data_IF_979429501942
#
_entry.id   IF_979429501942
#
_cell.length_a   1.000
_cell.length_b   1.000
_cell.length_c   1.000
_cell.angle_alpha   90.00
_cell.angle_beta   90.00
_cell.angle_gamma   90.00
#
_symmetry.space_group_name_H-M   'P 1'
#
loop_
_entity.id
_entity.type
_entity.pdbx_description
1 polymer ?
#
# COMPACT_ATOMS: atom_id res chain seq x y z
N UNK A 1 14.12 18.29 -18.61
CA UNK A 1 14.29 18.68 -17.01
C UNK A 1 13.60 17.70 -16.63
N UNK A 2 14.09 16.91 -15.50
CA UNK A 2 14.02 15.37 -14.81
C UNK A 2 12.35 15.42 -14.52
N UNK A 3 11.75 14.24 -14.58
CA UNK A 3 10.40 14.35 -13.23
C UNK A 3 10.51 14.43 -12.08
N UNK A 4 9.52 15.15 -11.21
CA UNK A 4 9.68 14.73 -9.81
C UNK A 4 10.31 14.06 -9.17
N UNK A 5 10.04 12.65 -9.57
CA UNK A 5 10.58 11.81 -8.38
C UNK A 5 12.25 11.38 -8.72
N UNK A 6 12.54 11.40 -10.28
CA UNK A 6 13.95 11.39 -10.85
C UNK A 6 14.72 12.84 -9.58
N UNK A 7 14.76 13.59 -9.92
CA UNK A 7 14.71 14.94 -9.38
C UNK A 7 15.22 14.67 -7.72
N UNK A 8 13.96 13.82 -6.99
CA UNK A 8 14.19 13.46 -5.43
C UNK A 8 14.84 12.53 -4.82
N UNK A 9 15.19 11.49 -6.11
CA UNK A 9 16.16 10.44 -5.74
C UNK A 9 16.99 10.26 -5.32
N UNK A 10 18.24 11.42 -5.23
CA UNK A 10 19.03 11.23 -4.38
C UNK A 10 19.06 11.88 -3.22
N UNK A 11 17.63 12.01 -3.18
CA UNK A 11 17.39 12.69 -1.60
C UNK A 11 16.46 11.81 -0.68
N UNK A 12 16.37 10.50 -1.09
CA UNK A 12 16.20 9.42 -0.24
C UNK A 12 17.30 8.80 0.87
N UNK A 13 16.96 8.56 2.10
CA UNK A 13 17.55 8.64 3.11
C UNK A 13 17.64 6.86 3.30
N UNK A 14 18.17 5.85 3.92
CA UNK A 14 17.48 4.63 4.48
C UNK A 14 17.83 4.30 5.48
N UNK A 15 17.47 5.03 6.90
CA UNK A 15 17.84 5.23 8.16
C UNK A 15 17.39 3.52 8.58
N UNK A 16 17.74 3.15 8.97
CA UNK A 16 17.17 2.05 10.30
C UNK A 16 16.68 2.30 11.36
N UNK A 17 15.31 1.76 11.38
CA UNK A 17 14.74 2.07 12.71
C UNK A 17 15.33 1.15 14.10
N UNK A 18 14.98 2.14 15.47
CA UNK A 18 15.90 1.32 16.25
C UNK A 18 14.95 2.07 17.71
N UNK A 19 15.77 1.80 18.52
CA UNK A 19 15.10 2.50 20.26
C UNK A 19 15.58 3.81 20.01
N UNK A 20 16.80 4.42 19.58
CA UNK A 20 17.02 5.79 19.96
C UNK A 20 17.01 6.29 18.73
N UNK A 21 16.25 6.02 17.33
CA UNK A 21 15.88 6.93 15.90
C UNK A 21 15.05 6.75 15.37
N UNK A 22 13.84 7.17 14.99
CA UNK A 22 12.73 5.88 13.91
C UNK A 22 13.44 6.58 12.54
N UNK A 23 13.17 5.41 11.69
CA UNK A 23 13.75 4.78 10.47
C UNK A 23 12.71 3.89 9.98
N UNK A 24 12.86 2.92 8.83
CA UNK A 24 12.71 2.38 7.99
C UNK A 24 13.04 1.12 9.05
N UNK A 25 11.74 0.03 8.99
CA UNK A 25 11.61 -1.36 9.65
C UNK A 25 12.13 -2.57 8.66
N UNK A 26 12.50 -3.34 8.80
CA UNK A 26 13.18 -4.52 8.36
C UNK A 26 12.16 -4.82 7.01
N UNK A 27 10.93 -4.91 7.29
CA UNK A 27 10.01 -5.59 6.42
C UNK A 27 10.28 -3.94 5.21
N UNK A 28 10.29 -2.62 5.34
CA UNK A 28 10.40 -2.05 4.67
C UNK A 28 11.63 -1.90 3.99
N UNK A 29 12.88 -1.86 4.46
CA UNK A 29 14.02 -2.21 3.77
C UNK A 29 14.62 -3.19 2.47
N UNK A 30 14.12 -4.51 3.33
CA UNK A 30 13.95 -5.63 2.58
C UNK A 30 12.93 -5.50 1.09
N UNK A 31 11.88 -4.90 1.55
CA UNK A 31 10.50 -4.63 0.15
C UNK A 31 11.17 -3.50 -0.80
N UNK A 32 11.66 -2.43 -0.53
CA UNK A 32 12.30 -1.74 -1.35
C UNK A 32 13.30 -1.84 -2.14
N UNK A 33 14.44 -2.71 -1.33
CA UNK A 33 15.35 -3.28 -2.11
C UNK A 33 15.08 -4.26 -3.28
N UNK A 34 14.23 -5.03 -3.05
CA UNK A 34 13.44 -5.60 -3.55
C UNK A 34 13.02 -5.34 -5.09
N UNK A 35 11.97 -4.56 -4.97
CA UNK A 35 11.43 -3.76 -5.90
C UNK A 35 12.77 -2.77 -6.86
N UNK A 36 13.51 -2.02 -5.86
CA UNK A 36 14.62 -1.76 -6.77
C UNK A 36 15.49 -2.76 -7.78
N UNK A 37 15.92 -4.36 -6.96
CA UNK A 37 16.87 -4.56 -7.60
C UNK A 37 15.57 -5.57 -8.99
N UNK A 38 14.43 -5.81 -8.48
CA UNK A 38 13.56 -6.46 -9.94
C UNK A 38 13.71 -5.68 -10.98
N UNK A 39 13.37 -4.64 -10.89
CA UNK A 39 13.22 -3.53 -11.96
C UNK A 39 14.70 -2.54 -12.80
N UNK A 40 15.62 -3.30 -11.95
CA UNK A 40 16.94 -2.88 -12.26
C UNK A 40 17.19 -3.97 -13.35
N UNK A 41 16.91 -5.49 -13.28
CA UNK A 41 16.94 -6.64 -14.29
C UNK A 41 15.70 -6.43 -15.97
N UNK A 42 15.55 -4.75 -16.02
CA UNK A 42 13.84 -4.58 -16.72
C UNK A 42 13.21 -5.77 -17.19
N UNK A 43 12.51 -6.51 -15.88
CA UNK A 43 11.40 -6.93 -16.06
C UNK A 43 10.71 -6.18 -16.42
N UNK A 44 9.53 -7.34 -16.57
CA UNK A 44 8.31 -6.73 -17.63
C UNK A 44 6.85 -6.71 -16.64
N UNK A 45 7.43 -7.94 -16.02
CA UNK A 45 5.38 -8.66 -14.85
C UNK A 45 5.93 -7.84 -14.11
N UNK A 46 4.62 -8.02 -13.12
CA UNK A 46 4.20 -7.00 -12.16
C UNK A 46 5.03 -7.49 -10.96
N UNK A 47 5.40 -6.92 -10.39
CA UNK A 47 6.08 -6.76 -8.77
C UNK A 47 4.95 -7.04 -8.06
N UNK A 48 4.99 -8.50 -6.93
CA UNK A 48 3.78 -8.22 -6.01
C UNK A 48 4.61 -8.36 -4.82
N UNK A 49 4.80 -7.40 -3.95
CA UNK A 49 4.54 -7.41 -2.37
C UNK A 49 4.16 -7.85 -1.65
N UNK A 50 4.38 -9.34 -1.07
CA UNK A 50 3.38 -9.36 0.24
C UNK A 50 4.15 -8.76 1.87
N UNK A 51 3.35 -8.13 2.34
CA UNK A 51 3.78 -7.90 3.83
C UNK A 51 2.24 -7.92 4.61
N UNK A 52 2.46 -8.29 5.73
CA UNK A 52 1.31 -7.83 6.86
C UNK A 52 0.73 -6.73 7.04
N UNK A 53 -0.68 -6.47 6.97
CA UNK A 53 -1.30 -5.41 7.55
C UNK A 53 0.04 -4.75 8.80
N UNK A 54 0.06 -3.58 8.95
CA UNK A 54 0.59 -2.80 10.18
C UNK A 54 2.08 -2.85 9.69
N UNK A 55 2.91 -3.68 9.18
CA UNK A 55 4.54 -3.75 8.59
C UNK A 55 4.59 -2.34 7.89
N UNK A 56 3.93 -1.60 7.69
CA UNK A 56 4.15 -0.07 7.08
C UNK A 56 4.18 -0.17 5.28
N UNK A 57 3.49 -1.40 4.71
CA UNK A 57 3.27 -1.22 3.22
C UNK A 57 3.42 0.46 2.24
N UNK A 58 2.47 1.48 3.18
CA UNK A 58 2.39 2.45 2.64
C UNK A 58 3.82 3.51 2.80
N UNK A 59 4.50 3.25 3.38
CA UNK A 59 6.00 4.00 3.13
C UNK A 59 6.27 3.40 1.90
N UNK A 60 6.23 1.86 1.60
CA UNK A 60 6.62 1.09 0.54
C UNK A 60 6.35 1.25 -0.49
N UNK A 61 4.90 1.87 -0.59
CA UNK A 61 4.17 2.20 -1.50
C UNK A 61 4.48 4.05 -2.46
N UNK A 62 4.98 4.35 -1.24
CA UNK A 62 5.19 5.85 -1.47
C UNK A 62 6.88 5.66 -1.66
N UNK A 63 7.61 4.84 -1.73
CA UNK A 63 9.05 5.06 -1.83
C UNK A 63 8.96 4.22 -3.34
N UNK A 64 8.77 3.59 -3.94
CA UNK A 64 8.11 2.69 -4.89
C UNK A 64 8.46 3.80 -6.02
N UNK A 65 7.84 4.63 -6.80
CA UNK A 65 7.68 6.15 -7.90
C UNK A 65 9.34 6.30 -7.61
N UNK A 66 9.73 6.78 -6.25
CA UNK A 66 11.13 7.60 -6.63
C UNK A 66 12.33 6.32 -7.12
N UNK A 67 12.15 5.36 -6.12
CA UNK A 67 13.23 4.09 -6.63
C UNK A 67 13.74 3.60 -7.77
N UNK A 68 12.51 3.41 -8.70
CA UNK A 68 12.56 3.18 -10.16
C UNK A 68 12.25 4.55 -10.95
N UNK A 69 12.33 5.65 -10.26
CA UNK A 69 12.41 6.79 -11.21
C UNK A 69 11.05 7.27 -12.12
N UNK A 70 10.07 6.91 -11.83
CA UNK A 70 8.68 6.72 -12.66
C UNK A 70 8.38 8.58 -12.97
N UNK A 71 7.03 8.34 -13.93
CA UNK A 71 7.29 10.19 -14.28
C UNK A 71 5.77 10.72 -13.24
N UNK A 72 4.76 9.29 -13.57
CA UNK A 72 3.26 9.61 -13.04
C UNK A 72 3.11 7.97 -12.89
N UNK A 73 2.19 8.18 -11.46
CA UNK A 73 2.45 7.25 -10.71
C UNK A 73 0.46 6.88 -10.42
N UNK A 74 -0.29 6.19 -10.83
CA UNK A 74 -1.51 5.80 -10.82
C UNK A 74 -1.06 5.02 -9.47
N UNK A 75 -1.73 5.26 -8.06
CA UNK A 75 -2.46 4.49 -7.12
C UNK A 75 -3.32 3.84 -6.97
N UNK A 76 -4.38 2.90 -7.03
CA UNK A 76 -5.49 2.34 -6.90
C UNK A 76 -5.10 1.52 -5.69
N UNK A 77 -6.00 2.11 -4.71
CA UNK A 77 -6.88 1.63 -3.30
C UNK A 77 -8.61 1.43 -3.06
N UNK A 78 -8.99 0.04 -2.45
CA UNK A 78 -9.77 -0.41 -2.03
C UNK A 78 -11.26 0.39 -2.07
N UNK A 79 -11.04 1.73 -1.57
CA UNK A 79 -12.10 2.50 -1.04
C UNK A 79 -11.70 4.47 -1.28
N UNK A 80 -12.66 5.39 -1.42
CA UNK A 80 -12.75 6.24 -1.15
C UNK A 80 -11.99 6.72 0.16
N UNK A 81 -12.12 6.29 1.55
CA UNK A 81 -11.50 6.43 2.45
C UNK A 81 -10.04 6.35 2.28
N UNK A 82 -9.55 5.12 2.08
CA UNK A 82 -8.02 5.08 2.24
C UNK A 82 -7.84 5.70 0.83
N UNK A 83 -8.13 6.09 -0.44
CA UNK A 83 -7.67 7.13 -1.32
C UNK A 83 -7.17 8.63 -0.49
N UNK A 84 -8.18 9.10 -0.01
CA UNK A 84 -8.09 10.41 0.86
C UNK A 84 -6.68 10.37 1.69
N UNK A 85 -7.02 9.27 2.85
CA UNK A 85 -5.62 8.81 3.63
C UNK A 85 -4.36 8.77 2.35
N UNK A 86 -4.26 7.68 1.34
CA UNK A 86 -2.72 7.63 0.74
C UNK A 86 -2.44 9.11 0.18
N UNK A 87 -3.78 9.60 -0.66
CA UNK A 87 -3.46 11.49 -1.40
C UNK A 87 -2.91 12.21 0.01
N UNK A 88 -3.49 12.22 0.99
CA UNK A 88 -2.80 12.91 2.12
C UNK A 88 -0.96 12.68 2.35
N UNK A 89 -1.34 11.63 2.76
CA UNK A 89 0.15 10.61 3.00
C UNK A 89 1.35 11.16 1.67
N UNK A 90 1.20 11.50 0.49
CA UNK A 90 1.59 11.85 -0.72
C UNK A 90 1.92 13.06 -0.37
N UNK A 91 0.90 13.82 -0.08
CA UNK A 91 1.26 15.31 -0.55
C UNK A 91 1.73 16.06 0.57
N UNK A 92 1.91 15.18 2.10
CA UNK A 92 2.46 15.82 3.21
C UNK A 92 3.98 15.00 3.43
N UNK A 93 3.98 13.73 3.09
CA UNK A 93 5.04 12.70 2.87
C UNK A 93 5.46 12.86 4.32
N UNK A 94 4.43 12.79 5.49
CA UNK A 94 4.52 13.40 6.49
C UNK A 94 5.06 11.49 7.51
N UNK A 95 4.68 10.47 6.27
CA UNK A 95 5.27 8.60 6.78
C UNK A 95 6.71 8.54 7.17
N UNK A 96 6.89 9.51 5.25
CA UNK A 96 8.44 9.41 5.21
C UNK A 96 9.70 10.11 5.70
N UNK A 97 8.94 11.30 6.37
CA UNK A 97 9.48 12.68 6.89
C UNK A 97 9.72 12.08 8.29
N UNK A 98 8.66 11.28 9.06
CA UNK A 98 8.70 10.67 10.43
C UNK A 98 10.06 9.60 10.31
N UNK A 99 9.98 8.60 9.67
CA UNK A 99 10.51 7.93 9.36
C UNK A 99 12.43 7.97 8.94
N UNK A 100 12.52 9.52 8.95
CA UNK A 100 14.12 10.04 8.55
C UNK A 100 13.95 9.49 6.92
N UNK A 101 13.66 9.87 6.13
CA UNK A 101 13.40 9.29 4.84
C UNK A 101 14.48 10.13 4.12
N UNK A 102 13.03 11.32 4.00
CA UNK A 102 13.45 12.50 3.28
C UNK A 102 13.22 13.69 4.90
N UNK A 103 13.89 14.96 4.22
CA UNK A 103 14.06 16.03 4.53
C UNK A 103 12.93 16.58 4.95
N UNK A 104 11.90 17.38 5.81
CA UNK A 104 10.96 18.04 6.47
C UNK A 104 10.44 19.06 5.27
N UNK A 105 12.18 19.24 4.64
CA UNK A 105 12.20 20.76 3.56
C UNK A 105 12.04 20.59 2.51
N UNK A 106 11.38 19.04 1.76
CA UNK A 106 11.28 18.45 0.95
C UNK A 106 10.04 19.33 -0.16
N UNK A 107 10.42 19.22 -1.34
CA UNK A 107 9.61 19.87 -2.31
C UNK A 107 8.20 18.52 -2.08
N UNK A 108 6.87 18.73 -1.83
CA UNK A 108 5.69 17.89 -1.82
C UNK A 108 5.56 17.18 -3.56
N UNK A 109 5.18 16.22 -3.74
CA UNK A 109 4.51 15.81 -5.19
C UNK A 109 3.30 16.54 -5.11
N UNK A 110 2.72 17.12 -6.63
CA UNK A 110 1.38 17.37 -7.08
C UNK A 110 0.78 15.82 -7.27
N UNK A 111 -0.30 15.86 -6.20
CA UNK A 111 -1.74 14.42 -5.96
C UNK A 111 -2.78 15.17 -6.26
N UNK A 112 -3.52 14.42 -7.04
CA UNK A 112 -4.72 14.25 -7.77
C UNK A 112 -5.63 13.24 -7.09
N UNK A 113 -6.81 13.12 -6.22
CA UNK A 113 -7.45 12.20 -5.58
C UNK A 113 -8.90 12.27 -7.17
N UNK A 114 -8.91 11.26 -7.98
CA UNK A 114 -10.03 11.07 -9.16
C UNK A 114 -11.66 10.12 -8.25
N UNK A 115 -11.82 11.12 -8.16
CA UNK A 115 -13.06 10.64 -6.75
C UNK A 115 -14.22 10.34 -7.21
N UNK A 116 -14.33 10.70 -9.08
CA UNK A 116 -15.43 10.25 -10.22
C UNK A 116 -14.92 9.61 -11.46
N UNK A 117 -15.73 8.69 -11.91
CA UNK A 117 -15.01 8.20 -13.40
C UNK A 117 -14.68 9.32 -14.29
N UNK A 118 -13.37 8.88 -14.78
CA UNK A 118 -12.58 9.77 -15.47
C UNK A 118 -13.65 10.26 -16.70
N UNK A 119 -13.59 11.60 -16.88
CA UNK A 119 -13.56 13.04 -17.61
C UNK A 119 -12.46 13.76 -18.53
N UNK A 120 -12.74 14.21 -19.55
CA UNK A 120 -11.81 15.12 -20.22
C UNK A 120 -11.88 16.13 -19.45
N UNK A 121 -12.65 16.78 -18.37
CA UNK A 121 -12.21 18.23 -17.91
C UNK A 121 -11.44 17.65 -16.72
N UNK A 122 -11.31 16.79 -15.91
CA UNK A 122 -10.16 16.45 -15.38
C UNK A 122 -8.39 16.47 -15.92
N UNK A 123 -8.40 16.45 -17.46
CA UNK A 123 -6.94 16.62 -17.94
C UNK A 123 -6.42 17.29 -17.27
N UNK A 124 -6.72 18.73 -17.29
CA UNK A 124 -5.74 19.42 -16.75
C UNK A 124 -4.94 19.17 -15.27
N UNK A 125 -5.72 18.67 -14.73
CA UNK A 125 -5.44 18.51 -13.11
C UNK A 125 -4.30 17.36 -13.37
N UNK A 126 -4.77 16.65 -13.87
CA UNK A 126 -3.81 15.10 -14.06
C UNK A 126 -2.54 15.38 -14.85
N UNK A 127 -2.64 16.45 -15.40
CA UNK A 127 -1.30 16.72 -16.73
C UNK A 127 -0.70 17.20 -15.11
N UNK A 128 -1.02 17.82 -14.27
CA UNK A 128 0.07 18.71 -13.40
C UNK A 128 0.17 17.36 -12.21
N UNK A 129 -0.56 16.80 -11.93
CA UNK A 129 0.24 15.67 -11.33
C UNK A 129 0.80 14.64 -11.63
N UNK A 130 2.09 14.35 -10.43
CA UNK A 130 2.79 13.39 -9.88
C UNK A 130 2.07 12.36 -9.47
N UNK A 131 1.44 11.93 -8.65
CA UNK A 131 0.41 11.28 -8.08
C UNK A 131 -0.88 11.12 -8.49
N UNK A 132 -1.70 10.55 -8.72
CA UNK A 132 -2.66 10.15 -9.11
C UNK A 132 -3.54 8.74 -8.13
N UNK A 133 -4.29 8.87 -7.06
CA UNK A 133 -4.73 8.09 -6.39
C UNK A 133 -6.46 8.07 -6.82
N UNK A 134 -7.27 6.96 -7.16
CA UNK A 134 -8.50 6.36 -7.92
C UNK A 134 -8.74 4.87 -7.31
N UNK A 135 -10.00 4.81 -6.73
CA UNK A 135 -10.89 3.30 -6.45
C UNK A 135 -10.84 2.44 -7.92
N UNK A 136 -11.01 1.59 -7.74
CA UNK A 136 -10.92 0.61 -8.75
C UNK A 136 -11.68 0.95 -10.11
N UNK A 137 -12.60 1.58 -9.65
CA UNK A 137 -13.93 1.84 -11.31
C UNK A 137 -13.66 3.48 -11.63
N UNK A 138 -12.99 3.82 -10.42
CA UNK A 138 -12.21 5.23 -11.60
C UNK A 138 -11.20 5.46 -12.31
N UNK A 139 -10.17 4.16 -11.54
CA UNK A 139 -8.66 3.82 -12.03
C UNK A 139 -9.03 3.09 -13.60
N UNK A 140 -10.34 2.50 -13.13
CA UNK A 140 -10.69 1.33 -14.67
C UNK A 140 -11.19 2.72 -15.74
N UNK A 141 -11.82 3.26 -15.45
CA UNK A 141 -12.60 4.06 -16.42
C UNK A 141 -11.52 5.30 -16.61
N UNK A 142 -10.20 5.49 -16.08
CA UNK A 142 -8.83 6.22 -16.53
C UNK A 142 -8.41 5.47 -17.42
N UNK A 143 -7.81 4.33 -17.42
CA UNK A 143 -7.27 3.39 -17.70
C UNK A 143 -7.25 3.32 -19.62
N UNK A 144 -8.82 3.33 -19.34
CA UNK A 144 -9.50 3.02 -20.96
C UNK A 144 -8.94 4.22 -22.20
N UNK A 145 -8.73 5.25 -21.14
CA UNK A 145 -8.32 6.71 -21.96
C UNK A 145 -6.86 6.66 -22.85
N UNK A 146 -6.96 7.10 -23.87
CA UNK A 146 -5.56 7.43 -24.66
C UNK A 146 -4.40 7.92 -23.40
N UNK A 147 -4.86 9.22 -22.83
CA UNK A 147 -4.07 9.98 -22.19
C UNK A 147 -3.43 9.25 -21.07
N UNK A 148 -4.64 8.42 -20.57
CA UNK A 148 -3.75 7.33 -19.57
C UNK A 148 -2.64 6.57 -19.91
N UNK A 149 -2.82 5.81 -20.94
CA UNK A 149 -2.40 4.93 -21.67
C UNK A 149 -0.51 5.73 -22.19
N UNK A 150 -0.30 6.91 -22.51
CA UNK A 150 0.19 7.69 -22.84
C UNK A 150 1.45 8.30 -21.63
N UNK A 151 0.69 8.83 -20.44
CA UNK A 151 0.99 9.42 -19.34
C UNK A 151 1.40 8.38 -18.22
N UNK A 152 0.74 7.42 -18.06
CA UNK A 152 0.73 6.79 -16.68
C UNK A 152 2.16 5.58 -17.10
N UNK A 153 3.52 5.88 -16.38
CA UNK A 153 4.41 4.37 -16.56
C UNK A 153 4.65 4.05 -14.86
N UNK A 154 3.72 4.13 -14.12
CA UNK A 154 3.32 3.46 -12.80
C UNK A 154 2.29 3.08 -12.51
N UNK A 155 1.91 1.72 -11.86
CA UNK A 155 0.45 1.49 -11.33
C UNK A 155 0.73 0.36 -9.93
N UNK A 156 0.78 1.50 -9.38
CA UNK A 156 0.56 1.12 -7.94
C UNK A 156 -0.47 0.16 -7.09
N UNK A 157 -0.45 -1.11 -6.16
CA UNK A 157 -1.66 -1.25 -6.14
C UNK A 157 -1.72 -1.38 -4.83
N UNK A 158 -2.55 -0.84 -3.90
CA UNK A 158 -2.67 -1.34 -2.61
C UNK A 158 -3.98 -1.87 -2.39
N UNK A 159 -3.44 -3.56 -1.48
CA UNK A 159 -4.71 -4.56 -1.12
C UNK A 159 -5.23 -5.22 -2.61
N UNK A 160 -4.37 -5.57 -3.07
CA UNK A 160 -4.49 -6.10 -4.43
C UNK A 160 -5.77 -7.60 -4.48
N UNK A 161 -5.30 -8.40 -3.24
CA UNK A 161 -6.42 -9.56 -3.41
C UNK A 161 -7.47 -9.11 -3.22
N UNK A 162 -8.09 -7.72 -2.66
CA UNK A 162 -9.29 -7.59 -2.03
C UNK A 162 -10.24 -7.06 -3.89
N UNK A 163 -9.37 -6.26 -4.60
CA UNK A 163 -9.74 -6.16 -6.33
C UNK A 163 -10.72 -7.08 -6.92
N UNK A 164 -11.74 -7.23 -7.66
CA UNK A 164 -12.11 -8.02 -8.41
C UNK A 164 -11.47 -8.46 -9.63
N UNK A 165 -10.76 -9.64 -9.98
CA UNK A 165 -10.26 -10.21 -11.00
C UNK A 165 -10.22 -9.29 -12.24
N UNK A 166 -11.23 -9.52 -12.76
CA UNK A 166 -11.77 -9.01 -14.06
C UNK A 166 -11.35 -7.41 -14.40
N UNK A 167 -11.87 -6.17 -12.94
CA UNK A 167 -11.01 -5.34 -12.69
C UNK A 167 -9.78 -4.84 -12.93
N UNK A 168 -8.93 -5.48 -12.16
CA UNK A 168 -7.39 -5.97 -12.17
C UNK A 168 -6.74 -5.93 -13.57
N UNK A 169 -7.18 -7.21 -13.99
CA UNK A 169 -6.52 -7.57 -15.52
C UNK A 169 -7.02 -6.56 -16.45
N UNK A 170 -8.36 -5.62 -16.36
CA UNK A 170 -8.36 -4.51 -17.72
C UNK A 170 -7.70 -3.50 -17.01
N UNK A 171 -7.61 -3.20 -16.22
CA UNK A 171 -6.11 -2.18 -15.60
C UNK A 171 -5.12 -2.05 -16.71
N UNK A 172 -4.62 -3.26 -15.97
CA UNK A 172 -3.47 -4.13 -16.34
C UNK A 172 -3.26 -3.93 -17.86
N UNK A 173 -3.82 -4.49 -18.49
CA UNK A 173 -3.97 -4.23 -20.06
C UNK A 173 -4.01 -3.14 -20.98
N UNK A 174 -4.94 -2.42 -20.21
CA UNK A 174 -5.16 -0.74 -20.81
C UNK A 174 -3.71 -0.37 -20.29
N UNK A 175 -2.68 -0.65 -19.52
CA UNK A 175 -2.20 0.25 -19.20
C UNK A 175 -0.61 -0.41 -19.25
N UNK A 176 -0.87 -1.25 -20.41
CA UNK A 176 0.61 -2.20 -20.44
C UNK A 176 2.06 -2.30 -21.16
N UNK A 177 2.05 -0.95 -21.19
CA UNK A 177 3.43 -0.22 -21.10
C UNK A 177 3.68 0.77 -19.84
N UNK A 178 3.15 0.51 -18.41
CA UNK A 178 3.63 1.29 -17.43
C UNK A 178 4.00 -0.32 -16.49
N UNK A 179 4.75 0.25 -15.80
CA UNK A 179 5.37 -0.90 -14.50
C UNK A 179 4.08 -0.94 -13.64
N UNK A 180 4.15 -1.82 -13.25
CA UNK A 180 3.49 -2.38 -12.51
C UNK A 180 3.65 -3.32 -10.72
N UNK A 181 3.31 -2.39 -9.70
CA UNK A 181 3.10 -3.35 -8.44
C UNK A 181 2.34 -3.73 -7.45
N UNK A 182 2.37 -4.92 -7.37
CA UNK A 182 1.04 -5.23 -6.42
C UNK A 182 1.23 -5.29 -5.18
N UNK A 183 0.95 -4.58 -3.83
CA UNK A 183 0.72 -4.53 -2.37
C UNK A 183 -0.37 -5.52 -2.18
N UNK A 184 -0.11 -6.38 -1.22
CA UNK A 184 -1.00 -7.01 -0.74
C UNK A 184 -0.29 -7.68 0.84
N UNK A 185 -1.34 -8.30 1.67
CA UNK A 185 -1.59 -9.00 3.07
C UNK A 185 -1.12 -10.12 2.87
N UNK A 186 -1.52 -10.56 1.61
CA UNK A 186 -2.03 -12.27 1.45
C UNK A 186 -1.51 -12.34 0.00
N UNK A 187 -1.39 -13.14 -0.44
CA UNK A 187 -0.62 -13.62 -1.45
C UNK A 187 -1.94 -14.02 -2.52
N UNK A 188 -2.99 -15.51 -1.63
CA UNK A 188 -4.05 -15.60 -1.95
C UNK A 188 -5.47 -14.79 -2.38
N UNK A 189 -5.91 -14.63 -3.45
CA UNK A 189 -7.47 -14.16 -3.54
C UNK A 189 -8.24 -14.59 -2.83
N UNK A 190 -9.65 -13.93 -2.56
CA UNK A 190 -10.68 -14.51 -1.85
C UNK A 190 -11.69 -15.81 -3.07
N UNK A 191 -10.91 -16.02 -4.02
CA UNK A 191 -11.55 -16.89 -5.04
C UNK A 191 -10.48 -17.68 -5.23
N UNK A 192 -9.29 -17.91 -4.33
CA UNK A 192 -8.29 -18.72 -4.35
C UNK A 192 -7.70 -18.83 -5.96
N UNK A 193 -7.25 -17.33 -6.29
CA UNK A 193 -6.71 -17.40 -7.67
C UNK A 193 -5.58 -16.47 -7.61
N UNK A 194 -4.28 -17.26 -7.76
CA UNK A 194 -3.19 -16.23 -7.73
C UNK A 194 -3.40 -15.09 -8.35
N UNK A 195 -2.10 -13.71 -7.80
CA UNK A 195 -1.89 -12.60 -8.13
C UNK A 195 -1.27 -12.75 -9.58
N UNK A 196 -1.94 -12.18 -11.04
CA UNK A 196 -0.85 -12.31 -12.14
C UNK A 196 0.61 -11.23 -11.74
N UNK A 197 1.82 -12.27 -11.84
CA UNK A 197 3.12 -11.15 -11.37
C UNK A 197 4.42 -11.82 -10.72
N UNK A 198 5.03 -11.55 -10.78
CA UNK A 198 6.12 -12.23 -9.92
C UNK A 198 6.34 -12.04 -7.98
N UNK A 199 6.37 -12.82 -7.46
CA UNK A 199 6.87 -12.48 -5.92
C UNK A 199 8.10 -12.39 -5.70
N UNK A 200 7.99 -10.62 -5.43
CA UNK A 200 10.05 -10.14 -5.46
C UNK A 200 10.13 -10.08 -4.08
N UNK A 201 8.88 -9.84 -2.72
CA UNK A 201 9.32 -9.92 -1.80
C UNK A 201 8.03 -10.50 -0.92
N UNK A 202 8.37 -11.60 -0.18
CA UNK A 202 7.42 -11.68 1.28
C UNK A 202 8.12 -11.38 2.64
N UNK A 203 7.25 -11.40 3.32
CA UNK A 203 7.82 -10.83 4.48
C UNK A 203 6.71 -11.81 5.11
N UNK A 204 7.39 -12.79 6.02
CA UNK A 204 6.27 -13.57 6.89
C UNK A 204 5.77 -12.96 7.95
N UNK A 205 4.60 -13.89 8.47
CA UNK A 205 4.23 -13.42 9.69
C UNK A 205 4.94 -13.69 10.81
N UNK A 206 5.52 -14.63 10.54
CA UNK A 206 6.31 -15.28 11.81
C UNK A 206 7.35 -14.52 12.07
N UNK A 207 8.33 -13.62 11.15
CA UNK A 207 8.91 -12.52 11.02
C UNK A 207 8.93 -11.28 11.68
N UNK A 208 7.52 -11.20 11.25
CA UNK A 208 6.73 -9.84 11.99
C UNK A 208 5.92 -9.88 13.30
N UNK A 209 6.28 -10.85 13.80
CA UNK A 209 6.09 -11.34 15.52
C UNK A 209 7.40 -11.08 16.05
N UNK A 210 9.00 -11.86 15.41
CA UNK A 210 9.68 -11.64 15.95
C UNK A 210 10.54 -10.01 15.95
N UNK A 211 10.48 -9.27 15.06
CA UNK A 211 10.83 -7.90 14.70
C UNK A 211 9.85 -7.08 15.19
N UNK A 212 8.78 -7.67 16.28
CA UNK A 212 7.78 -6.92 17.02
C UNK A 212 7.12 -6.12 16.62
N UNK A 213 6.52 -6.12 15.65
CA UNK A 213 5.86 -5.05 14.80
C UNK A 213 4.06 -5.71 15.34
N UNK A 214 4.02 -6.83 15.42
CA UNK A 214 2.42 -7.44 16.28
C UNK A 214 2.79 -7.62 18.11
N UNK A 215 1.92 -7.23 18.36
CA UNK A 215 1.53 -7.65 20.17
C UNK A 215 1.29 -9.39 20.33
N UNK A 216 1.35 -9.42 21.08
CA UNK A 216 0.95 -11.12 21.41
C UNK A 216 -0.36 -10.92 21.27
N UNK A 217 -0.60 -12.31 20.64
CA UNK A 217 -1.76 -12.82 19.77
C UNK A 217 -2.42 -14.05 20.92
N UNK A 218 -3.32 -13.73 21.79
CA UNK A 218 -3.57 -15.13 22.79
C UNK A 218 -4.99 -15.64 22.07
N UNK A 219 -4.83 -17.04 21.82
CA UNK A 219 -6.10 -17.41 20.73
C UNK A 219 -6.52 -18.23 22.12
N UNK A 220 -7.83 -17.28 22.56
CA UNK A 220 -9.28 -18.22 23.31
C UNK A 220 -10.24 -18.93 22.63
N UNK A 221 -10.16 -20.07 23.18
CA UNK A 221 -11.47 -21.14 22.52
C UNK A 221 -12.66 -20.90 23.16
N UNK A 222 -13.73 -20.86 22.31
CA UNK A 222 -15.18 -20.37 22.95
C UNK A 222 -15.35 -21.71 23.05
N UNK A 223 -16.22 -22.46 23.99
CA UNK A 223 -17.37 -23.64 23.54
C UNK A 223 -18.36 -23.24 22.66
N UNK A 224 -18.87 -24.53 21.38
CA UNK A 224 -20.03 -23.77 21.05
C UNK A 224 -21.32 -24.45 21.85
N UNK A 225 -22.42 -23.13 21.77
CA UNK A 225 -23.74 -23.10 21.98
C UNK A 225 -24.98 -23.28 21.33
N UNK A 226 -25.71 -23.04 21.28
CA UNK A 226 -27.07 -22.81 20.89
C UNK A 226 -27.07 -22.25 20.33
N UNK A 227 -26.20 -20.94 20.82
CA UNK A 227 -26.33 -19.57 19.63
C UNK A 227 -24.53 -19.24 19.91
N UNK A 228 -23.49 -19.94 18.58
CA UNK A 228 -22.19 -19.35 18.68
C UNK A 228 -21.98 -17.83 18.95
N UNK A 229 -22.39 -17.04 18.54
CA UNK A 229 -22.52 -15.96 18.12
C UNK A 229 -22.71 -14.74 19.29
N UNK A 230 -23.59 -15.62 20.41
CA UNK A 230 -23.75 -14.67 21.75
C UNK A 230 -22.74 -15.34 22.88
N UNK A 231 -22.06 -16.73 22.51
CA UNK A 231 -21.35 -17.28 23.33
C UNK A 231 -19.76 -16.40 23.16
N UNK A 232 -19.51 -16.24 21.59
CA UNK A 232 -18.19 -15.70 21.65
C UNK A 232 -18.43 -13.94 22.20
N UNK A 233 -19.77 -13.64 21.81
CA UNK A 233 -19.55 -12.06 22.72
C UNK A 233 -19.53 -12.00 23.73
N UNK A 234 -20.41 -13.30 24.58
CA UNK A 234 -19.97 -12.96 26.36
C UNK A 234 -18.32 -13.48 26.23
N UNK A 235 -17.67 -14.34 26.00
CA UNK A 235 -16.27 -14.21 25.91
C UNK A 235 -15.20 -13.50 25.64
N UNK A 236 -15.55 -12.66 24.83
CA UNK A 236 -14.99 -11.20 24.05
C UNK A 236 -15.13 -10.27 25.25
N UNK A 237 -16.30 -9.84 26.13
CA UNK A 237 -16.82 -8.85 26.85
C UNK A 237 -16.14 -9.32 28.26
N UNK A 238 -15.97 -10.74 28.39
CA UNK A 238 -14.95 -11.03 29.52
C UNK A 238 -13.54 -10.59 29.79
N UNK A 239 -12.95 -11.05 28.65
CA UNK A 239 -11.46 -10.88 28.40
C UNK A 239 -11.62 -9.45 28.35
N UNK A 240 -12.00 -8.53 27.53
CA UNK A 240 -12.08 -6.73 27.60
C UNK A 240 -12.12 -6.55 28.58
N UNK A 241 -12.97 -6.92 30.16
CA UNK A 241 -13.27 -6.71 31.46
C UNK A 241 -12.10 -7.19 32.36
N UNK A 242 -11.47 -8.33 32.00
CA UNK A 242 -10.42 -8.38 33.05
C UNK A 242 -9.50 -8.13 32.54
N UNK A 243 -9.00 -7.53 31.22
CA UNK A 243 -7.89 -6.51 30.52
C UNK A 243 -7.66 -5.49 31.31
N UNK A 244 -9.19 -4.39 30.83
CA UNK A 244 -9.41 -2.95 31.86
C UNK A 244 -8.88 -3.21 32.96
N UNK A 245 -9.13 -4.32 33.98
CA UNK A 245 -8.63 -4.50 35.10
C UNK A 245 -7.41 -4.94 35.42
N UNK A 246 -6.95 -5.38 34.85
CA UNK A 246 -5.06 -5.33 34.69
C UNK A 246 -4.56 -3.81 33.83
N UNK A 247 -5.47 -2.97 34.12
CA UNK A 247 -4.82 -1.68 33.69
C UNK A 247 -4.46 -1.42 32.33
N UNK A 248 -5.24 -2.31 31.13
CA UNK A 248 -4.80 -2.13 29.82
C UNK A 248 -6.06 -0.90 29.24
N UNK A 249 -6.02 -0.19 28.45
CA UNK A 249 -6.76 0.55 27.45
C UNK A 249 -7.30 -0.15 26.20
N UNK A 250 -8.24 -1.61 26.14
CA UNK A 250 -8.56 -2.24 25.29
C UNK A 250 -10.00 -1.71 24.46
N UNK A 251 -10.13 -1.88 23.28
CA UNK A 251 -11.73 -1.82 22.77
C UNK A 251 -11.92 -3.18 21.75
N UNK A 252 -13.10 -3.74 22.19
CA UNK A 252 -13.39 -4.40 21.53
C UNK A 252 -13.82 -4.29 20.08
N UNK A 253 -13.35 -5.40 18.95
CA UNK A 253 -14.24 -5.35 18.00
C UNK A 253 -15.32 -6.62 17.13
N UNK A 254 -16.09 -6.35 17.29
CA UNK A 254 -17.35 -7.32 17.05
C UNK A 254 -17.78 -7.35 15.65
#
# INVERSE_FOLDING_TARGET
>A
MGNYFEIHYNAIKYPIDSEKSRGLRNAQLGAIHAISSFFTLNKKDAAIVIMPTGSGKTAVLMLTPYLIRKQRVLVVTRSKMVCGQIAEDFSELRTLCVANVFNTSIKKPNVFELEHLYTKEYQKDLEQADVIVATPSCALSLSESDWAKENIDLVEVDEAHHTPAKTWQQILVNLSAATHVLFTATPFRLDRKELSGEIVYDYPLSKAYEDGIFGEIQYVPVESGMDNDLCIAKRAEEVLLNDRKAGYEHYLMV
#
